data_IF_399719016785
#
_entry.id   IF_399719016785
#
_cell.length_a   1.000
_cell.length_b   1.000
_cell.length_c   1.000
_cell.angle_alpha   90.00
_cell.angle_beta   90.00
_cell.angle_gamma   90.00
#
_symmetry.space_group_name_H-M   'P 1'
#
loop_
_entity.id
_entity.type
_entity.pdbx_description
1 polymer ?
#
# COMPACT_ATOMS: atom_id res chain seq x y z
N UNK A 1 -1.57 9.41 -26.04
CA UNK A 1 -0.62 8.53 -24.97
C UNK A 1 0.10 6.86 -25.02
N UNK A 2 1.24 6.83 -25.67
CA UNK A 2 1.57 5.38 -25.67
C UNK A 2 2.30 4.99 -24.36
N UNK A 3 1.72 4.00 -23.89
CA UNK A 3 2.88 3.67 -22.58
C UNK A 3 3.90 3.16 -23.27
N UNK A 4 4.88 3.86 -22.59
CA UNK A 4 6.58 3.24 -22.52
C UNK A 4 7.30 2.83 -21.93
N UNK A 5 6.13 2.03 -20.64
CA UNK A 5 6.73 1.64 -19.81
C UNK A 5 7.73 0.45 -19.93
N UNK A 6 7.95 -0.15 -21.49
CA UNK A 6 8.13 -0.98 -21.79
C UNK A 6 9.75 -0.60 -22.67
N UNK A 7 9.95 0.74 -22.69
CA UNK A 7 10.69 1.31 -23.42
C UNK A 7 12.36 1.63 -22.77
N UNK A 8 13.73 1.47 -22.77
CA UNK A 8 14.98 1.58 -22.18
C UNK A 8 14.82 3.02 -22.21
N UNK A 9 15.39 3.36 -21.13
CA UNK A 9 15.94 5.31 -20.45
C UNK A 9 16.61 5.74 -21.97
N UNK A 10 17.14 4.98 -22.81
CA UNK A 10 18.14 5.50 -23.42
C UNK A 10 18.00 5.57 -24.84
N UNK A 11 16.32 4.45 -25.07
CA UNK A 11 15.60 4.94 -26.22
C UNK A 11 14.96 5.86 -26.24
N UNK A 12 14.32 6.26 -25.15
CA UNK A 12 13.29 7.75 -24.96
C UNK A 12 14.17 8.66 -25.02
N UNK A 13 15.67 8.72 -24.60
CA UNK A 13 16.23 10.13 -24.56
C UNK A 13 16.36 10.09 -26.19
N UNK A 14 16.73 9.46 -27.03
CA UNK A 14 17.34 9.13 -28.29
C UNK A 14 15.86 9.36 -28.87
N UNK A 15 14.45 9.31 -28.66
CA UNK A 15 13.59 9.90 -29.43
C UNK A 15 13.16 11.07 -30.04
N UNK A 16 13.24 11.73 -27.97
CA UNK A 16 12.86 12.78 -27.97
C UNK A 16 14.06 14.04 -27.52
N UNK A 17 15.41 13.63 -28.29
CA UNK A 17 16.44 14.54 -27.92
C UNK A 17 17.08 15.23 -26.99
N UNK A 18 15.67 14.89 -25.94
CA UNK A 18 16.41 15.42 -24.08
C UNK A 18 16.83 14.55 -23.21
N UNK A 19 17.31 15.45 -22.51
CA UNK A 19 18.43 14.39 -21.40
C UNK A 19 16.83 13.69 -19.98
N UNK A 20 17.51 12.79 -19.43
CA UNK A 20 16.58 12.36 -18.78
C UNK A 20 16.36 13.31 -17.24
N UNK A 21 17.27 13.80 -17.19
CA UNK A 21 17.06 15.04 -16.02
C UNK A 21 16.32 16.01 -16.51
N UNK A 22 16.07 16.45 -17.68
CA UNK A 22 15.20 17.33 -18.50
C UNK A 22 13.80 16.62 -18.31
N UNK A 23 13.75 15.52 -18.37
CA UNK A 23 12.32 14.87 -18.52
C UNK A 23 11.95 15.01 -17.11
N UNK A 24 12.49 14.30 -16.26
CA UNK A 24 12.53 14.44 -14.59
C UNK A 24 11.64 16.35 -14.04
N UNK A 25 13.10 16.93 -14.73
CA UNK A 25 12.25 18.25 -14.39
C UNK A 25 11.13 18.74 -15.05
N UNK A 26 10.75 18.44 -16.38
CA UNK A 26 9.20 18.75 -16.96
C UNK A 26 7.95 17.70 -16.78
N UNK A 27 8.64 16.73 -16.04
CA UNK A 27 7.56 16.13 -15.05
C UNK A 27 7.36 16.81 -13.29
N UNK A 28 8.41 17.21 -12.91
CA UNK A 28 8.15 17.49 -11.51
C UNK A 28 7.31 19.25 -11.75
N UNK A 29 7.45 19.71 -13.05
CA UNK A 29 6.80 21.24 -13.25
C UNK A 29 5.43 20.81 -13.70
N UNK A 30 4.80 19.98 -14.74
CA UNK A 30 3.90 19.39 -14.80
C UNK A 30 2.66 19.44 -13.50
N UNK A 31 1.48 20.38 -13.55
CA UNK A 31 0.45 20.46 -12.62
C UNK A 31 0.03 19.45 -13.11
N UNK A 32 0.10 17.69 -12.74
CA UNK A 32 -0.31 16.62 -12.46
C UNK A 32 -1.68 16.84 -11.15
N UNK A 33 -2.92 16.69 -11.30
CA UNK A 33 -3.83 16.95 -11.07
C UNK A 33 -3.75 16.25 -9.55
N UNK A 34 -3.50 16.70 -8.41
CA UNK A 34 -2.50 16.16 -7.23
C UNK A 34 -3.93 15.97 -6.71
N UNK A 35 -5.12 16.55 -6.61
CA UNK A 35 -6.14 16.31 -6.12
C UNK A 35 -6.83 14.80 -5.78
N UNK A 36 -6.30 14.10 -6.79
CA UNK A 36 -6.79 12.74 -6.65
C UNK A 36 -5.44 11.84 -5.71
N UNK A 37 -4.11 12.11 -5.82
CA UNK A 37 -3.20 11.97 -4.76
C UNK A 37 -4.07 12.17 -3.14
N UNK A 38 -3.67 13.65 -3.49
CA UNK A 38 -4.27 14.24 -2.31
C UNK A 38 -5.64 13.57 -1.69
N UNK A 39 -6.85 13.31 -2.09
CA UNK A 39 -8.33 12.07 -1.76
C UNK A 39 -7.43 10.98 -1.34
N UNK A 40 -6.63 10.32 -1.61
CA UNK A 40 -6.12 9.14 -0.99
C UNK A 40 -5.00 9.68 0.32
N UNK A 41 -4.76 10.83 0.32
CA UNK A 41 -3.90 11.35 1.55
C UNK A 41 -4.65 11.28 2.71
N UNK A 42 -5.73 12.23 2.45
CA UNK A 42 -7.01 12.58 3.42
C UNK A 42 -7.84 11.46 3.81
N UNK A 43 -7.64 10.44 3.12
CA UNK A 43 -8.64 8.68 3.18
C UNK A 43 -7.64 8.43 3.58
N UNK A 44 -6.71 7.78 4.27
CA UNK A 44 -5.51 6.59 4.50
C UNK A 44 -6.02 5.91 4.85
N UNK A 45 -5.96 4.93 4.79
CA UNK A 45 -6.31 3.54 5.53
C UNK A 45 -5.25 2.93 6.27
N UNK A 46 -5.24 2.79 7.66
CA UNK A 46 -4.66 2.53 8.39
C UNK A 46 -5.11 0.84 9.30
N UNK A 47 -4.36 0.13 9.64
CA UNK A 47 -4.59 -0.67 10.91
C UNK A 47 -3.91 -0.53 12.22
N UNK A 48 -4.90 -0.63 13.34
CA UNK A 48 -4.77 -0.56 14.58
C UNK A 48 -5.03 -2.17 15.58
N UNK A 49 -4.07 -1.90 16.63
CA UNK A 49 -4.10 -3.33 16.79
C UNK A 49 -5.34 -3.24 18.15
N UNK A 50 -6.24 -4.26 17.81
CA UNK A 50 -7.11 -4.35 18.47
C UNK A 50 -7.13 -4.90 20.39
N UNK A 51 -7.25 -4.00 21.14
CA UNK A 51 -6.63 -4.49 22.40
C UNK A 51 -7.23 -5.20 23.17
N UNK A 52 -8.58 -5.11 22.17
CA UNK A 52 -9.78 -5.57 23.55
C UNK A 52 -9.89 -7.31 23.21
N UNK A 53 -9.09 -7.67 22.30
CA UNK A 53 -9.50 -8.81 21.35
C UNK A 53 -8.85 -10.08 22.48
N UNK A 54 -9.52 -11.22 22.95
CA UNK A 54 -9.28 -12.15 24.11
C UNK A 54 -8.66 -12.84 22.86
N UNK A 55 -8.70 -13.21 22.06
CA UNK A 55 -8.38 -14.43 20.92
C UNK A 55 -7.59 -13.96 19.57
N UNK A 56 -6.35 -13.94 19.55
CA UNK A 56 -4.87 -13.48 18.33
C UNK A 56 -5.59 -12.67 18.14
N UNK A 57 -4.32 -11.92 17.54
CA UNK A 57 -4.12 -10.23 17.78
C UNK A 57 -4.60 -10.25 16.03
N UNK A 58 -6.25 -8.77 16.39
CA UNK A 58 -6.85 -8.50 15.12
C UNK A 58 -6.76 -7.01 14.87
N UNK A 59 -6.31 -6.76 13.82
CA UNK A 59 -6.08 -5.63 12.81
C UNK A 59 -7.23 -4.69 12.81
N UNK A 60 -7.57 -3.75 13.17
CA UNK A 60 -9.22 -3.21 13.01
C UNK A 60 -8.60 -1.70 12.26
N UNK A 61 -9.64 -1.52 10.70
CA UNK A 61 -9.20 -0.49 10.03
C UNK A 61 -9.60 0.89 10.27
N UNK A 62 -8.74 1.63 9.97
CA UNK A 62 -9.36 3.19 10.19
C UNK A 62 -9.05 3.94 9.18
N UNK A 63 -9.84 5.02 8.62
CA UNK A 63 -9.79 6.03 7.65
C UNK A 63 -8.98 7.41 8.45
N UNK A 64 -7.69 7.89 8.27
CA UNK A 64 -7.11 8.89 8.54
C UNK A 64 -6.50 10.02 7.49
N UNK A 65 -6.86 11.09 8.17
CA UNK A 65 -6.48 12.38 7.47
C UNK A 65 -5.09 12.07 7.37
N UNK A 66 -3.83 11.86 6.68
CA UNK A 66 -2.30 11.65 6.90
C UNK A 66 -2.04 13.32 6.58
N UNK A 67 -2.68 14.28 6.29
CA UNK A 67 -1.97 15.59 6.52
C UNK A 67 -2.28 16.24 8.03
N UNK A 68 -2.76 15.65 8.37
CA UNK A 68 -3.46 16.41 9.87
C UNK A 68 -2.73 15.03 11.07
N UNK A 69 -2.89 13.85 10.85
CA UNK A 69 -2.57 13.03 11.56
C UNK A 69 -0.69 11.98 11.44
N UNK A 70 0.18 12.38 12.26
CA UNK A 70 1.44 11.55 11.82
C UNK A 70 1.03 10.52 12.51
N UNK A 71 0.41 9.85 13.49
CA UNK A 71 0.26 8.79 14.28
C UNK A 71 0.34 7.31 13.41
N UNK A 72 1.04 7.13 12.72
CA UNK A 72 1.13 5.89 12.01
C UNK A 72 2.80 5.90 11.12
N UNK A 73 2.89 4.32 10.81
CA UNK A 73 4.50 3.83 10.03
C UNK A 73 3.57 3.68 8.78
N UNK A 74 4.24 3.93 7.81
CA UNK A 74 4.17 3.59 6.62
C UNK A 74 4.96 2.19 6.28
N UNK A 75 4.49 0.98 6.33
CA UNK A 75 5.40 -0.06 5.62
C UNK A 75 5.44 -0.59 4.56
N UNK A 76 5.80 -0.71 3.27
CA UNK A 76 6.13 -1.27 2.00
C UNK A 76 7.26 -2.83 2.87
N UNK A 77 6.86 -3.82 2.00
CA UNK A 77 7.86 -4.93 2.45
C UNK A 77 7.74 -6.08 1.28
N UNK A 78 8.85 -6.76 0.97
CA UNK A 78 9.02 -7.61 -0.02
C UNK A 78 7.57 -8.76 -0.08
N UNK A 79 7.40 -9.25 -1.22
CA UNK A 79 6.65 -10.38 -1.16
C UNK A 79 7.09 -11.72 -1.07
N UNK A 80 7.82 -11.95 -1.46
CA UNK A 80 8.85 -13.48 -1.36
C UNK A 80 9.71 -12.66 -0.34
N UNK A 81 9.74 -13.83 -0.05
CA UNK A 81 10.25 -14.30 1.76
C UNK A 81 11.97 -14.82 1.24
N UNK A 82 13.54 -14.50 1.69
CA UNK A 82 14.59 -14.56 1.66
C UNK A 82 14.73 -15.82 2.53
N UNK A 83 15.23 -16.80 2.18
CA UNK A 83 15.57 -18.06 2.44
C UNK A 83 16.23 -18.16 4.64
N UNK A 84 16.35 -16.56 4.97
CA UNK A 84 17.14 -16.05 6.28
C UNK A 84 15.43 -16.05 7.60
N UNK A 85 14.05 -15.81 6.78
CA UNK A 85 13.38 -15.31 6.93
C UNK A 85 12.08 -16.03 7.11
N UNK A 86 11.36 -16.36 8.61
CA UNK A 86 10.45 -17.27 8.86
C UNK A 86 9.53 -17.14 8.17
N UNK A 87 8.75 -18.16 7.14
CA UNK A 87 7.39 -18.02 6.14
C UNK A 87 6.24 -17.71 6.87
N UNK A 88 5.98 -18.60 8.09
CA UNK A 88 4.92 -18.48 8.82
C UNK A 88 3.88 -17.33 8.68
N UNK A 89 2.64 -17.48 9.00
CA UNK A 89 1.56 -16.41 8.47
C UNK A 89 0.46 -16.87 9.15
N UNK A 90 -0.14 -15.82 9.68
CA UNK A 90 -1.86 -15.94 10.33
C UNK A 90 -2.15 -16.06 11.63
N UNK A 91 -0.72 -15.47 12.00
CA UNK A 91 -0.77 -15.18 14.28
C UNK A 91 -1.51 -14.01 14.07
N UNK A 92 -1.98 -13.11 12.62
CA UNK A 92 -2.76 -11.66 12.52
C UNK A 92 -3.59 -11.35 11.66
N UNK A 93 -5.04 -11.41 12.31
CA UNK A 93 -6.20 -11.07 11.47
C UNK A 93 -6.38 -9.83 11.11
N UNK A 94 -6.89 -9.52 9.73
CA UNK A 94 -7.60 -8.27 9.42
C UNK A 94 -9.10 -8.00 9.14
N UNK A 95 -9.37 -7.24 9.56
CA UNK A 95 -10.74 -6.42 9.56
C UNK A 95 -10.69 -5.76 7.56
N UNK A 96 -11.51 -6.65 6.91
CA UNK A 96 -12.27 -6.57 5.90
C UNK A 96 -13.14 -5.42 5.60
N UNK A 97 -13.29 -5.19 4.28
CA UNK A 97 -13.72 -3.63 3.67
C UNK A 97 -14.88 -4.43 3.67
N UNK A 98 -15.86 -5.19 3.88
CA UNK A 98 -17.21 -5.46 3.39
C UNK A 98 -18.11 -4.75 4.43
N UNK A 99 -19.45 -4.54 3.84
CA UNK A 99 -20.32 -3.66 4.47
C UNK A 99 -20.68 -4.68 5.92
N UNK A 100 -20.35 -5.49 6.38
CA UNK A 100 -19.96 -6.42 7.41
C UNK A 100 -18.78 -6.93 7.73
N UNK A 101 -17.83 -6.39 8.35
CA UNK A 101 -16.85 -6.26 8.23
C UNK A 101 -16.58 -7.93 9.19
N UNK A 102 -15.62 -8.72 8.71
CA UNK A 102 -15.36 -9.95 8.85
C UNK A 102 -13.40 -9.83 9.49
N UNK A 103 -12.90 -10.75 10.64
CA UNK A 103 -11.33 -10.87 10.62
C UNK A 103 -10.96 -11.91 9.81
N UNK A 104 -10.32 -11.82 8.86
CA UNK A 104 -9.26 -12.64 8.30
C UNK A 104 -8.10 -13.00 8.23
N UNK A 105 -7.32 -13.95 8.61
CA UNK A 105 -5.94 -14.33 8.20
C UNK A 105 -5.11 -13.44 7.07
N UNK A 106 -4.26 -13.04 7.64
CA UNK A 106 -3.54 -11.70 6.65
C UNK A 106 -2.66 -12.82 6.47
N UNK A 107 -2.37 -12.89 4.35
CA UNK A 107 -0.96 -13.58 3.84
C UNK A 107 0.58 -12.89 4.47
N UNK A 108 0.28 -12.15 5.45
CA UNK A 108 1.79 -11.18 5.60
C UNK A 108 2.14 -11.75 6.68
N UNK A 109 3.69 -12.54 6.64
CA UNK A 109 4.71 -12.76 7.24
C UNK A 109 4.74 -12.60 8.57
N UNK A 110 4.51 -13.40 9.56
CA UNK A 110 3.93 -13.13 10.92
C UNK A 110 5.33 -12.29 11.48
N UNK A 111 6.73 -12.72 10.92
CA UNK A 111 7.72 -11.95 11.32
C UNK A 111 7.84 -10.06 11.38
N UNK A 112 6.86 -10.00 9.95
CA UNK A 112 6.62 -8.69 9.13
C UNK A 112 6.02 -7.57 10.07
N UNK A 113 4.86 -7.87 10.88
CA UNK A 113 4.63 -7.77 11.87
C UNK A 113 4.57 -7.26 13.30
N UNK A 114 5.67 -8.30 14.02
CA UNK A 114 6.36 -8.44 14.71
C UNK A 114 6.94 -7.84 15.20
N UNK A 115 7.90 -7.41 13.76
CA UNK A 115 9.29 -6.19 13.50
C UNK A 115 8.60 -4.82 13.50
N UNK A 116 7.28 -4.38 12.63
CA UNK A 116 6.59 -3.22 12.67
C UNK A 116 5.76 -2.81 13.96
N UNK A 117 5.17 -4.00 14.77
CA UNK A 117 4.61 -3.82 16.16
C UNK A 117 5.70 -3.40 17.25
N UNK A 118 6.53 -4.28 17.25
CA UNK A 118 7.64 -3.79 17.96
C UNK A 118 8.40 -2.43 17.61
N UNK A 119 8.22 -1.97 16.57
CA UNK A 119 9.16 -0.45 16.37
C UNK A 119 7.90 0.69 16.34
N UNK A 120 6.99 0.19 16.33
CA UNK A 120 5.72 1.15 16.66
C UNK A 120 5.73 1.77 18.02
N UNK A 121 5.81 0.60 18.83
CA UNK A 121 5.58 0.61 20.34
C UNK A 121 7.02 1.30 20.98
N UNK A 122 8.07 1.10 20.15
CA UNK A 122 9.39 1.79 20.71
C UNK A 122 9.25 3.18 20.09
N UNK A 123 8.11 3.62 18.85
CA UNK A 123 7.99 5.20 19.19
C UNK A 123 6.67 5.42 19.37
N UNK A 124 6.07 4.58 20.30
CA UNK A 124 4.73 5.51 20.48
C UNK A 124 3.36 5.94 19.22
N UNK A 125 3.92 4.83 18.07
CA UNK A 125 2.71 4.79 17.17
C UNK A 125 1.96 3.70 16.89
N UNK A 126 0.57 4.35 17.19
CA UNK A 126 -0.38 3.00 16.86
C UNK A 126 -1.22 2.52 15.92
N UNK A 127 -0.87 3.24 14.78
CA UNK A 127 -1.40 2.97 13.57
C UNK A 127 -0.43 2.27 12.00
N UNK A 128 -0.77 1.61 11.33
CA UNK A 128 -0.11 0.76 10.61
C UNK A 128 -0.69 1.10 8.86
N UNK A 129 -0.25 1.98 8.69
CA UNK A 129 -0.08 1.51 6.73
C UNK A 129 0.59 0.58 6.28
N UNK A 130 0.25 -0.49 5.38
CA UNK A 130 1.04 -1.78 4.83
C UNK A 130 0.02 -1.62 3.44
N UNK A 131 1.16 -2.03 2.45
CA UNK A 131 0.42 -1.82 0.99
C UNK A 131 -0.44 -2.90 0.89
N UNK A 132 0.10 -4.29 1.34
CA UNK A 132 -1.11 -5.79 1.17
C UNK A 132 -1.84 -5.37 1.65
N UNK A 133 -2.64 -4.82 2.65
CA UNK A 133 -3.89 -4.45 3.24
C UNK A 133 -4.76 -3.07 3.04
N UNK A 134 -4.05 -1.70 3.23
CA UNK A 134 -4.03 -0.41 3.06
C UNK A 134 -4.57 -0.36 2.09
N UNK A 135 -3.47 -1.01 0.58
CA UNK A 135 -4.58 -0.25 -0.62
C UNK A 135 -5.26 -1.86 -1.26
N UNK A 136 -6.28 -1.59 -2.15
CA UNK A 136 -7.30 -2.03 -2.59
C UNK A 136 -6.02 -2.61 -3.71
N UNK A 137 -6.28 -4.31 -3.52
CA UNK A 137 -5.45 -5.27 -4.31
C UNK A 137 -6.38 -5.78 -5.40
N UNK A 138 -5.89 -5.86 -6.80
CA UNK A 138 -6.19 -6.28 -7.63
C UNK A 138 -7.08 -7.81 -7.61
N UNK A 139 -7.73 -8.35 -7.61
CA UNK A 139 -8.05 -9.68 -7.60
C UNK A 139 -7.86 -10.60 -8.74
N UNK A 140 -8.07 -9.57 -10.09
CA UNK A 140 -7.60 -10.56 -11.58
C UNK A 140 -6.50 -10.63 -11.50
N UNK A 141 -5.59 -11.64 -12.37
CA UNK A 141 -4.41 -11.51 -12.58
C UNK A 141 -3.80 -11.27 -14.28
N UNK A 142 -5.23 -11.00 -15.03
CA UNK A 142 -5.31 -10.43 -16.46
C UNK A 142 -4.76 -9.00 -16.58
N UNK A 143 -3.32 -8.80 -17.14
CA UNK A 143 -3.18 -7.65 -17.54
C UNK A 143 -4.06 -7.31 -18.76
N UNK A 144 -5.28 -6.22 -18.33
CA UNK A 144 -6.10 -5.57 -19.34
C UNK A 144 -7.02 -5.42 -18.36
N UNK A 145 -8.30 -4.89 -19.33
CA UNK A 145 -9.91 -4.35 -18.73
C UNK A 145 -9.93 -5.56 -17.57
N UNK A 146 -10.42 -5.70 -16.41
CA UNK A 146 -11.20 -6.75 -15.88
C UNK A 146 -12.68 -5.49 -15.50
N UNK A 147 -13.13 -6.95 -15.76
CA UNK A 147 -14.59 -6.51 -15.52
C UNK A 147 -15.36 -6.41 -13.91
N UNK A 148 -14.42 -7.22 -13.34
CA UNK A 148 -14.69 -6.70 -12.12
C UNK A 148 -14.76 -5.23 -11.06
N UNK A 149 -15.78 -5.05 -10.28
CA UNK A 149 -15.80 -3.60 -10.36
C UNK A 149 -14.87 -3.35 -8.91
N UNK A 150 -14.05 -4.54 -8.37
CA UNK A 150 -12.94 -4.65 -7.23
C UNK A 150 -12.19 -4.54 -7.61
N UNK A 151 -12.11 -4.68 -9.22
CA UNK A 151 -10.46 -4.36 -9.70
C UNK A 151 -10.28 -2.92 -10.57
N UNK A 152 -11.39 -2.26 -10.89
CA UNK A 152 -11.63 -0.71 -11.50
C UNK A 152 -11.55 0.50 -10.48
N UNK A 153 -10.92 -0.17 -8.85
CA UNK A 153 -10.71 1.04 -7.99
C UNK A 153 -9.13 1.47 -7.92
N UNK A 154 -8.28 0.26 -8.39
CA UNK A 154 -6.69 1.11 -9.41
C UNK A 154 -7.16 1.75 -10.17
N UNK A 155 -7.97 2.23 -11.28
CA UNK A 155 -8.57 2.85 -12.23
C UNK A 155 -8.80 4.36 -12.00
N UNK A 156 -9.22 4.88 -10.87
CA UNK A 156 -9.89 5.88 -10.11
C UNK A 156 -8.81 6.98 -9.89
#
# INVERSE_FOLDING_TARGET
MNDDSSIPLSNIVKYHGKSIASFLVEIGGSKLLQEKCLNFIRELECLSIDENSSEGTRLIRHKINAFEKQDYVALSYTWDNSDHENPEKGKYEVQTRDQHPRFLPSPVRDCVFDRVFLFMRAKGLHRLWIDRHCVRQRTCKTKGICPHNRCKEKQR
#
